data_IF_195144853287
#
_entry.id   IF_195144853287
#
_cell.length_a   1.000
_cell.length_b   1.000
_cell.length_c   1.000
_cell.angle_alpha   90.00
_cell.angle_beta   90.00
_cell.angle_gamma   90.00
#
_symmetry.space_group_name_H-M   'P 1'
#
loop_
_entity.id
_entity.type
_entity.pdbx_description
1 polymer ?
#
# COMPACT_ATOMS: atom_id res chain seq x y z
N UNK A 1 0.68 -12.96 -19.52
CA UNK A 1 0.62 -11.99 -20.01
C UNK A 1 1.59 -10.78 -18.62
N UNK A 2 3.29 -10.82 -18.82
CA UNK A 2 3.98 -9.98 -18.34
C UNK A 2 4.07 -8.64 -18.55
N UNK A 3 3.38 -7.68 -18.09
CA UNK A 3 3.97 -6.55 -18.86
C UNK A 3 3.57 -5.33 -17.37
N UNK A 4 3.25 -5.96 -15.75
CA UNK A 4 2.92 -5.08 -14.72
C UNK A 4 4.05 -4.39 -14.63
N UNK A 5 5.89 -4.92 -14.83
CA UNK A 5 6.58 -4.20 -13.98
C UNK A 5 7.22 -3.06 -14.42
N UNK A 6 7.28 -2.82 -15.84
CA UNK A 6 7.65 -1.63 -16.61
C UNK A 6 5.92 -0.71 -16.77
N UNK A 7 5.06 -1.14 -16.73
CA UNK A 7 3.91 0.01 -16.31
C UNK A 7 3.97 0.63 -15.20
N UNK A 8 4.26 -0.34 -14.02
CA UNK A 8 3.84 0.08 -12.47
C UNK A 8 5.37 1.58 -12.62
N UNK A 9 6.34 1.26 -12.61
CA UNK A 9 6.89 2.59 -12.47
C UNK A 9 7.45 3.88 -12.64
N UNK A 10 6.77 3.87 -14.80
CA UNK A 10 6.25 5.24 -15.23
C UNK A 10 4.95 5.85 -14.82
N UNK A 11 3.85 5.13 -14.18
CA UNK A 11 2.61 5.36 -13.80
C UNK A 11 2.80 5.49 -12.60
N UNK A 12 3.68 5.20 -11.39
CA UNK A 12 3.95 5.83 -9.88
C UNK A 12 4.59 7.13 -10.26
N UNK A 13 5.65 7.41 -11.05
CA UNK A 13 6.25 8.63 -11.21
C UNK A 13 5.32 9.56 -11.78
N UNK A 14 4.25 9.52 -13.01
CA UNK A 14 3.35 10.53 -12.96
C UNK A 14 2.08 10.43 -11.77
N UNK A 15 1.70 9.50 -11.06
CA UNK A 15 0.71 9.67 -10.08
C UNK A 15 1.12 10.07 -8.91
N UNK A 16 2.55 10.18 -9.06
CA UNK A 16 3.46 10.69 -7.52
C UNK A 16 2.25 10.37 -5.87
N UNK A 17 1.85 9.03 -5.77
CA UNK A 17 0.93 9.08 -4.89
C UNK A 17 1.66 9.16 -3.55
N UNK A 18 0.99 9.90 -2.28
CA UNK A 18 0.96 10.23 -1.59
C UNK A 18 0.81 8.78 -0.47
N UNK A 19 -0.19 8.22 -0.79
CA UNK A 19 -0.52 6.89 0.01
C UNK A 19 -1.21 5.73 -0.54
N UNK A 20 -0.42 4.47 -0.84
CA UNK A 20 -0.91 3.46 -1.88
C UNK A 20 -1.32 2.26 -0.52
N UNK A 21 -3.14 1.96 -0.46
CA UNK A 21 -3.65 0.61 0.32
C UNK A 21 -3.40 -0.37 -0.75
N UNK A 22 -2.82 -1.35 -0.24
CA UNK A 22 -2.68 -3.34 -1.06
C UNK A 22 -3.91 -3.55 0.34
N UNK A 23 -4.99 -3.77 -0.76
CA UNK A 23 -5.79 -4.96 -0.03
C UNK A 23 -4.87 -6.65 -0.59
N UNK A 24 -5.12 -6.82 0.78
CA UNK A 24 -4.51 -8.30 0.65
C UNK A 24 -5.35 -9.11 2.25
N UNK A 25 -5.79 -10.45 2.47
CA UNK A 25 -6.17 -11.00 3.32
C UNK A 25 -4.78 -11.29 4.03
N UNK A 26 -5.11 -11.78 5.66
CA UNK A 26 -4.46 -12.09 6.91
C UNK A 26 -3.26 -13.89 6.23
N UNK A 27 -4.10 -14.08 5.57
CA UNK A 27 -3.36 -15.82 5.21
C UNK A 27 -3.24 -15.76 3.69
N UNK A 28 -2.83 -14.51 2.74
CA UNK A 28 -2.45 -14.45 1.33
C UNK A 28 -0.94 -15.76 1.24
N UNK A 29 -1.44 -16.91 1.10
CA UNK A 29 -0.38 -18.06 0.77
C UNK A 29 0.46 -17.51 -0.94
N UNK A 30 -0.22 -16.75 -1.49
CA UNK A 30 -0.27 -16.44 -3.28
C UNK A 30 0.91 -15.69 -3.18
N UNK A 31 1.89 -15.31 -2.21
CA UNK A 31 3.33 -14.21 -1.90
C UNK A 31 2.81 -12.96 -3.05
N UNK A 32 1.62 -12.27 -2.70
CA UNK A 32 1.34 -10.78 -2.96
C UNK A 32 1.27 -10.49 -1.62
N UNK A 33 1.60 -9.23 -1.78
CA UNK A 33 2.26 -8.15 -2.41
C UNK A 33 3.40 -8.48 -2.54
N UNK A 34 4.44 -8.87 -3.90
CA UNK A 34 5.45 -8.80 -3.93
C UNK A 34 6.17 -7.25 -3.89
N UNK A 35 7.54 -8.25 -3.35
CA UNK A 35 8.49 -7.22 -2.15
C UNK A 35 9.01 -5.78 -3.11
N UNK A 36 8.99 -6.09 -4.62
CA UNK A 36 9.55 -5.26 -5.67
C UNK A 36 8.50 -4.00 -5.72
N UNK A 37 7.00 -4.42 -5.59
CA UNK A 37 5.97 -3.58 -5.58
C UNK A 37 5.91 -2.58 -4.11
N UNK A 38 5.97 -3.53 -3.19
CA UNK A 38 6.30 -3.06 -2.21
C UNK A 38 7.68 -1.79 -1.99
N UNK A 39 8.34 -2.14 -2.51
CA UNK A 39 10.17 -1.41 -2.71
C UNK A 39 9.84 -0.36 -3.77
N UNK A 40 9.17 -0.40 -4.99
CA UNK A 40 8.37 0.52 -5.77
C UNK A 40 7.43 1.72 -5.28
N UNK A 41 6.47 1.10 -4.71
CA UNK A 41 5.72 2.45 -4.16
C UNK A 41 6.44 3.33 -2.81
N UNK A 42 7.08 2.43 -1.70
CA UNK A 42 8.34 2.86 -1.20
C UNK A 42 9.06 3.96 -1.48
N UNK A 43 9.75 3.33 -2.98
CA UNK A 43 10.76 4.27 -3.65
C UNK A 43 9.98 5.77 -4.30
N UNK A 44 8.96 5.94 -4.41
CA UNK A 44 8.64 6.78 -5.01
C UNK A 44 7.71 7.49 -4.27
N UNK A 45 8.00 7.79 -2.57
CA UNK A 45 7.34 8.14 -1.77
C UNK A 45 6.05 7.86 -1.39
N UNK A 46 5.31 7.05 -1.62
CA UNK A 46 4.46 6.76 -0.98
C UNK A 46 4.48 6.27 0.58
N UNK A 47 3.19 7.00 1.26
CA UNK A 47 3.36 5.63 2.42
C UNK A 47 1.93 4.29 2.38
N UNK A 48 3.10 3.57 2.44
CA UNK A 48 1.78 2.14 1.74
C UNK A 48 1.66 1.23 3.41
N UNK A 49 0.29 1.00 2.46
CA UNK A 49 -0.54 0.71 3.80
C UNK A 49 -1.00 -1.17 3.20
N UNK A 50 -1.17 -2.10 4.59
CA UNK A 50 -1.43 -3.44 4.31
C UNK A 50 -2.50 -3.83 4.61
N UNK A 51 -3.88 -4.27 4.31
CA UNK A 51 -4.94 -4.65 5.43
C UNK A 51 -4.60 -6.13 5.68
N UNK A 52 -3.81 -6.82 5.75
CA UNK A 52 -3.19 -8.26 6.45
C UNK A 52 -2.91 -7.62 7.76
N UNK A 53 -1.83 -6.33 7.89
CA UNK A 53 -1.04 -6.09 8.92
C UNK A 53 -1.99 -4.37 9.22
N UNK A 54 -2.67 -3.90 8.66
CA UNK A 54 -3.24 -2.35 9.40
C UNK A 54 -4.83 -3.30 9.59
N UNK A 55 -5.15 -3.81 9.32
CA UNK A 55 -7.05 -4.03 9.60
C UNK A 55 -7.48 -3.60 8.40
N UNK A 56 -8.71 -2.54 8.97
CA UNK A 56 -9.35 -1.89 7.95
C UNK A 56 -8.49 -0.17 7.80
N UNK A 57 -8.85 0.07 6.47
CA UNK A 57 -7.98 1.26 6.16
C UNK A 57 -8.78 1.92 5.79
N UNK A 58 -9.11 3.45 6.21
CA UNK A 58 -9.88 4.50 5.41
C UNK A 58 -9.15 5.79 5.10
N UNK A 59 -9.09 6.89 4.17
CA UNK A 59 -8.11 7.87 3.82
C UNK A 59 -9.98 8.70 3.68
N UNK A 60 -9.30 9.62 5.08
CA UNK A 60 -10.38 10.83 5.45
C UNK A 60 -9.64 12.12 5.39
N UNK A 61 -10.46 13.54 4.72
CA UNK A 61 -10.40 14.54 4.81
C UNK A 61 -10.36 15.52 3.65
N UNK A 62 -10.09 16.59 2.97
CA UNK A 62 -9.66 17.62 2.19
C UNK A 62 -9.77 18.85 2.92
N UNK A 63 -8.42 19.59 2.37
CA UNK A 63 -7.45 19.36 1.55
C UNK A 63 -6.10 18.20 2.46
N UNK A 64 -6.25 18.20 3.51
CA UNK A 64 -5.66 17.67 4.32
C UNK A 64 -5.76 15.63 4.54
N UNK A 65 -5.44 15.05 3.39
CA UNK A 65 -5.49 13.92 3.64
C UNK A 65 -5.26 13.29 5.08
N UNK A 66 -5.59 12.61 5.93
CA UNK A 66 -5.33 11.26 6.88
C UNK A 66 -5.89 10.36 6.51
N UNK A 67 -4.94 9.05 7.10
CA UNK A 67 -5.01 7.87 6.89
C UNK A 67 -5.95 7.31 8.27
N UNK A 68 -6.59 6.97 8.82
CA UNK A 68 -6.99 5.86 9.88
C UNK A 68 -7.05 4.60 9.47
N UNK A 69 -6.60 3.72 10.37
CA UNK A 69 -6.55 2.18 10.66
C UNK A 69 -7.24 1.71 11.49
N UNK A 70 -8.03 0.82 11.44
CA UNK A 70 -9.38 -0.33 12.63
C UNK A 70 -8.68 -1.80 12.08
N UNK A 71 -7.44 -1.79 12.54
CA UNK A 71 -7.03 -3.15 13.02
C UNK A 71 -6.53 -3.86 14.32
N UNK A 72 -6.22 -4.45 14.72
CA UNK A 72 -6.36 -5.33 16.15
C UNK A 72 -4.85 -4.07 16.64
N UNK A 73 -4.61 -3.71 17.58
CA UNK A 73 -3.16 -2.84 18.15
C UNK A 73 -2.46 -3.95 18.83
N UNK A 74 -2.64 -5.20 18.21
CA UNK A 74 -0.92 -5.85 18.72
C UNK A 74 -0.36 -4.90 18.86
N UNK A 75 0.05 -4.42 20.31
CA UNK A 75 1.35 -4.03 20.50
C UNK A 75 2.34 -4.27 19.82
N UNK A 76 3.36 -3.22 19.52
CA UNK A 76 4.86 -3.42 20.03
C UNK A 76 5.08 -3.36 20.87
N UNK A 77 6.32 -3.66 21.72
CA UNK A 77 6.61 -3.35 22.92
C UNK A 77 6.72 -1.76 23.17
#
# INVERSE_FOLDING_TARGET
MYGSRYNAEEFLATVRPRVAIVSVGAHNSYGHPSQHVLDALAGAGASVLRTDLNGDVAVVGSPRLQVVSRGNALRSP
#
